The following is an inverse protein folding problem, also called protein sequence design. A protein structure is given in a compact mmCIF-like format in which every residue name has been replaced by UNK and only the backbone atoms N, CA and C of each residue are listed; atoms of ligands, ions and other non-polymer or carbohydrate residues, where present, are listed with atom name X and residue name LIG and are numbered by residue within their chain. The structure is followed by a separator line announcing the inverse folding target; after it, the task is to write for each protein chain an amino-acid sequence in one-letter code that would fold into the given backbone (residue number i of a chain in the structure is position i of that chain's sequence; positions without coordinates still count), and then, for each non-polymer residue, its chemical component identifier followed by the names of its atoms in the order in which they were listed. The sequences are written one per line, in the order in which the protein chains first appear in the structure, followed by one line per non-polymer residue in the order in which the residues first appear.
data_IF_252615141008
#
_entry.id   IF_252615141008
#
_cell.length_a   1.000
_cell.length_b   1.000
_cell.length_c   1.000
_cell.angle_alpha   90.00
_cell.angle_beta   90.00
_cell.angle_gamma   90.00
#
_symmetry.space_group_name_H-M   'P 1'
#
loop_
_entity.id
_entity.type
_entity.pdbx_description
1 polymer ?
#
# COMPACT_ATOMS: atom_id res chain seq x y z
N UNK A 1 26.81 -4.68 27.09
CA UNK A 1 26.66 -3.21 26.48
C UNK A 1 27.93 -2.74 26.22
N UNK A 2 27.59 -2.25 24.76
CA UNK A 2 28.93 -1.72 24.27
C UNK A 2 29.65 -1.01 24.69
N UNK A 3 30.88 -0.16 25.32
CA UNK A 3 31.43 0.87 25.50
C UNK A 3 31.23 1.87 24.51
N UNK A 4 30.50 3.04 25.17
CA UNK A 4 30.77 3.78 24.30
C UNK A 4 32.02 4.79 24.54
N UNK A 5 32.42 5.32 23.01
CA UNK A 5 33.46 6.07 23.14
C UNK A 5 32.89 7.49 23.00
N UNK A 6 33.61 8.24 24.45
CA UNK A 6 33.42 9.79 24.54
C UNK A 6 34.74 10.30 23.60
N UNK A 7 34.08 11.47 23.13
CA UNK A 7 34.98 12.40 22.45
C UNK A 7 34.41 14.08 22.85
N UNK A 8 35.54 14.37 23.87
CA UNK A 8 35.39 15.78 24.21
C UNK A 8 35.88 17.02 23.61
N UNK A 9 35.00 17.81 23.04
CA UNK A 9 35.29 18.95 22.34
C UNK A 9 34.78 20.68 22.56
N UNK A 10 35.76 21.59 22.37
CA UNK A 10 34.75 22.53 22.78
C UNK A 10 34.25 23.21 21.75
N UNK A 11 33.03 23.55 21.97
CA UNK A 11 31.91 24.01 21.16
C UNK A 11 31.74 25.98 21.30
N UNK A 12 32.26 26.34 20.74
CA UNK A 12 32.10 28.06 20.96
C UNK A 12 31.10 28.22 19.67
N UNK A 13 29.68 29.07 20.48
CA UNK A 13 28.57 29.28 19.60
C UNK A 13 28.97 30.62 18.58
N UNK A 14 29.00 30.83 16.96
CA UNK A 14 29.30 31.71 16.23
C UNK A 14 28.35 33.07 17.25
N UNK A 15 29.13 34.06 17.06
CA UNK A 15 28.13 34.94 17.32
C UNK A 15 27.70 35.92 16.47
N UNK A 16 26.31 36.60 16.06
CA UNK A 16 26.22 37.07 14.54
C UNK A 16 24.91 35.89 14.00
N UNK A 17 24.78 37.07 12.70
CA UNK A 17 23.67 36.33 11.62
C UNK A 17 24.55 35.48 11.25
N UNK A 18 24.02 34.41 10.85
CA UNK A 18 24.69 33.03 10.54
C UNK A 18 24.06 32.95 9.64
N UNK A 19 24.47 33.45 7.94
CA UNK A 19 23.70 32.84 6.72
C UNK A 19 23.19 31.74 6.60
N UNK A 20 21.93 31.58 5.97
CA UNK A 20 22.05 30.14 5.54
C UNK A 20 22.48 29.33 3.91
N UNK A 21 23.58 29.17 4.54
CA UNK A 21 24.63 28.65 3.18
C UNK A 21 24.17 27.68 2.42
N UNK A 22 23.42 26.32 3.19
CA UNK A 22 22.92 25.26 2.63
C UNK A 22 21.79 25.46 1.33
N UNK A 23 21.80 24.85 -0.04
CA UNK A 23 20.92 24.73 -0.65
C UNK A 23 20.02 24.38 -0.53
N UNK A 24 18.71 24.63 -0.49
CA UNK A 24 17.51 23.65 0.07
C UNK A 24 16.80 23.21 -1.40
N UNK A 25 16.76 22.33 -1.52
CA UNK A 25 15.66 21.78 -2.93
C UNK A 25 14.23 22.07 -2.53
N UNK A 26 13.47 22.54 -3.39
CA UNK A 26 12.17 23.16 -3.13
C UNK A 26 11.45 21.61 -3.38
N UNK A 27 11.95 21.07 -4.11
CA UNK A 27 10.99 19.26 -4.14
C UNK A 27 12.40 18.21 -3.40
N UNK A 28 12.51 17.83 -2.29
CA UNK A 28 13.75 17.12 -2.12
C UNK A 28 13.15 16.27 -2.28
N UNK A 29 11.94 15.32 -2.60
CA UNK A 29 11.50 13.81 -2.90
C UNK A 29 11.36 13.98 -4.23
N UNK A 30 10.99 14.62 -5.39
CA UNK A 30 11.27 14.52 -6.64
C UNK A 30 12.15 15.37 -7.17
N UNK A 31 13.49 14.56 -8.01
CA UNK A 31 14.50 15.60 -8.64
C UNK A 31 13.87 16.03 -9.72
N UNK A 32 14.22 17.15 -10.10
CA UNK A 32 14.12 17.54 -11.32
C UNK A 32 14.44 17.12 -12.35
N UNK A 33 15.98 17.18 -11.87
CA UNK A 33 16.95 16.04 -13.03
C UNK A 33 16.37 14.64 -13.31
N UNK A 34 16.07 14.48 -14.35
CA UNK A 34 15.26 13.04 -14.83
C UNK A 34 16.18 11.65 -14.54
N UNK A 35 17.16 12.16 -14.86
CA UNK A 35 17.91 10.63 -14.61
C UNK A 35 18.12 10.38 -12.89
N UNK A 36 18.47 11.44 -12.16
CA UNK A 36 18.15 11.33 -10.94
C UNK A 36 16.83 10.57 -10.45
N UNK A 37 15.88 11.48 -10.82
CA UNK A 37 14.65 10.84 -10.42
C UNK A 37 14.37 9.41 -10.74
N UNK A 38 15.02 8.86 -12.40
CA UNK A 38 14.59 7.81 -12.59
C UNK A 38 15.93 6.69 -11.36
N UNK A 39 16.88 7.06 -11.27
CA UNK A 39 17.44 6.71 -10.50
C UNK A 39 16.91 6.17 -8.68
N UNK A 40 16.66 7.53 -8.27
CA UNK A 40 15.79 7.29 -7.20
C UNK A 40 14.64 6.51 -6.97
N UNK A 41 13.70 6.64 -8.28
CA UNK A 41 12.82 5.98 -8.45
C UNK A 41 12.63 4.47 -8.17
N UNK A 42 14.05 4.00 -9.05
CA UNK A 42 14.71 2.58 -8.65
C UNK A 42 14.91 1.99 -7.96
N UNK A 43 15.43 2.87 -7.03
CA UNK A 43 16.29 2.05 -5.85
C UNK A 43 15.22 2.32 -5.07
N UNK A 44 13.99 3.24 -4.59
CA UNK A 44 13.10 2.81 -3.62
C UNK A 44 11.94 1.65 -4.57
N UNK A 45 11.66 1.41 -5.30
CA UNK A 45 11.20 0.31 -5.73
C UNK A 45 11.59 -1.30 -5.50
N UNK A 46 13.13 -1.22 -5.73
CA UNK A 46 14.01 -1.99 -5.09
C UNK A 46 13.87 -2.45 -3.53
N UNK A 47 14.07 -1.04 -2.80
CA UNK A 47 14.05 -1.41 -1.35
C UNK A 47 12.44 -1.39 -0.74
N UNK A 48 11.38 -2.00 -1.70
CA UNK A 48 10.49 -2.22 -1.20
C UNK A 48 10.16 -3.65 -2.07
N UNK A 49 11.04 -4.13 -2.57
CA UNK A 49 11.06 -5.51 -3.13
C UNK A 49 11.86 -6.16 -2.34
N UNK A 50 13.09 -5.91 -1.91
CA UNK A 50 13.87 -6.70 -1.12
C UNK A 50 13.21 -6.80 0.33
N UNK A 51 12.19 -5.26 0.88
CA UNK A 51 11.74 -5.30 2.22
C UNK A 51 11.16 -6.46 2.10
N UNK A 52 9.81 -6.71 1.32
CA UNK A 52 9.09 -8.27 1.25
C UNK A 52 9.90 -9.24 1.04
N UNK A 53 10.93 -9.71 0.00
CA UNK A 53 11.43 -11.17 -0.07
C UNK A 53 11.86 -11.01 1.57
N UNK A 54 12.51 -10.10 2.06
CA UNK A 54 13.46 -10.49 3.58
C UNK A 54 12.00 -10.78 4.35
N UNK A 55 10.99 -9.87 4.41
CA UNK A 55 9.60 -10.88 5.28
C UNK A 55 9.04 -12.05 5.26
N UNK A 56 8.95 -12.54 3.72
CA UNK A 56 8.67 -13.86 3.09
C UNK A 56 9.72 -14.92 3.67
N UNK A 57 10.89 -14.82 3.15
CA UNK A 57 12.46 -15.73 3.64
C UNK A 57 12.18 -15.80 4.84
N UNK A 58 11.80 -14.88 5.67
CA UNK A 58 12.17 -14.81 7.29
C UNK A 58 10.86 -15.62 7.69
N UNK A 59 10.01 -15.63 7.49
CA UNK A 59 8.76 -16.02 7.95
C UNK A 59 8.30 -17.54 7.20
N UNK A 60 9.12 -17.98 6.19
CA UNK A 60 8.73 -18.85 5.91
C UNK A 60 7.53 -18.97 4.30
N UNK A 61 6.77 -18.21 4.71
CA UNK A 61 5.38 -17.76 4.12
C UNK A 61 5.06 -17.54 2.63
N UNK A 62 4.46 -17.98 1.43
CA UNK A 62 5.20 -18.47 0.15
C UNK A 62 3.75 -17.47 -0.74
N UNK A 63 2.67 -17.30 0.29
CA UNK A 63 1.47 -16.51 -0.25
C UNK A 63 1.41 -14.99 0.33
N UNK A 64 0.69 -14.18 -1.07
CA UNK A 64 0.39 -13.13 -0.19
C UNK A 64 -0.81 -12.78 -0.94
N UNK A 65 -2.01 -12.19 -0.03
CA UNK A 65 -3.18 -11.72 0.12
C UNK A 65 -2.92 -10.09 -0.27
N UNK A 66 -3.91 -9.72 -1.45
CA UNK A 66 -3.41 -7.63 -1.63
C UNK A 66 -5.19 -7.31 -2.29
N UNK A 67 -5.48 -6.39 -1.63
CA UNK A 67 -6.27 -5.51 -2.18
C UNK A 67 -5.86 -4.88 -3.35
N UNK A 68 -6.55 -4.92 -4.86
CA UNK A 68 -6.25 -4.08 -6.11
C UNK A 68 -7.73 -3.39 -6.00
N UNK A 69 -7.54 -2.12 -5.82
CA UNK A 69 -8.82 -1.10 -5.77
C UNK A 69 -8.66 -0.54 -7.97
N UNK A 70 -7.16 -0.63 -8.54
CA UNK A 70 -7.37 0.23 -10.03
C UNK A 70 -7.02 1.38 -9.71
N UNK A 71 -6.34 1.84 -8.47
CA UNK A 71 -5.70 3.33 -8.16
C UNK A 71 -3.92 3.17 -8.18
N UNK A 72 -3.60 3.94 -8.52
CA UNK A 72 -1.64 4.25 -8.39
C UNK A 72 -1.17 3.26 -7.45
N UNK A 73 -1.45 3.26 -6.12
CA UNK A 73 -1.02 2.42 -4.93
C UNK A 73 -1.12 1.16 -4.86
N UNK A 74 -2.25 0.68 -4.93
CA UNK A 74 -2.69 -0.57 -5.31
C UNK A 74 -1.98 -1.26 -6.15
N UNK A 75 -2.04 -0.45 -7.39
CA UNK A 75 -1.36 -0.81 -8.61
C UNK A 75 0.85 -1.20 -8.66
N UNK A 76 0.75 -0.07 -7.86
CA UNK A 76 2.41 -0.25 -7.24
C UNK A 76 2.58 -1.20 -6.56
N UNK A 77 1.80 -1.21 -5.52
CA UNK A 77 2.10 -2.11 -4.77
C UNK A 77 2.08 -3.95 -5.31
N UNK A 78 1.03 -4.29 -6.33
CA UNK A 78 1.17 -5.45 -6.81
C UNK A 78 2.00 -5.65 -7.96
N UNK A 79 2.73 -4.79 -8.57
CA UNK A 79 3.99 -4.61 -9.37
C UNK A 79 5.03 -5.32 -8.05
N UNK A 80 5.45 -4.75 -7.07
CA UNK A 80 5.93 -5.38 -6.00
C UNK A 80 6.23 -6.27 -5.93
N UNK A 81 4.78 -6.62 -5.51
CA UNK A 81 4.15 -7.88 -5.31
C UNK A 81 5.03 -9.35 -6.18
N UNK A 82 4.41 -9.00 -7.36
CA UNK A 82 4.79 -9.56 -8.29
C UNK A 82 6.25 -9.85 -8.68
N UNK A 83 6.92 -8.50 -8.44
CA UNK A 83 8.80 -8.65 -8.72
C UNK A 83 9.26 -9.43 -7.15
N UNK A 84 8.79 -9.42 -6.39
CA UNK A 84 9.11 -10.17 -5.27
C UNK A 84 8.91 -11.81 -5.62
N UNK A 85 7.70 -12.08 -5.64
CA UNK A 85 7.68 -13.49 -6.62
C UNK A 85 9.09 -13.81 -7.04
N UNK A 86 8.71 -13.07 -8.44
CA UNK A 86 9.84 -14.00 -9.02
C UNK A 86 11.21 -13.52 -8.56
N UNK A 87 11.86 -12.98 -8.02
CA UNK A 87 12.98 -13.06 -7.46
C UNK A 87 13.13 -13.72 -6.04
N UNK A 88 12.15 -14.61 -5.66
CA UNK A 88 12.14 -15.74 -5.16
C UNK A 88 12.04 -17.27 -5.31
N UNK A 89 11.80 -16.60 -6.58
CA UNK A 89 11.40 -18.33 -7.56
C UNK A 89 10.15 -18.62 -7.25
N UNK A 90 9.43 -17.80 -6.86
CA UNK A 90 7.87 -18.25 -6.50
C UNK A 90 7.05 -18.16 -7.45
N UNK A 91 5.60 -18.77 -7.62
CA UNK A 91 4.72 -18.59 -8.68
C UNK A 91 3.75 -17.09 -8.71
N UNK A 92 3.39 -16.37 -9.07
CA UNK A 92 3.15 -15.53 -9.34
C UNK A 92 1.40 -15.62 -8.97
N UNK A 93 1.00 -17.24 -8.89
CA UNK A 93 -0.71 -17.47 -8.55
C UNK A 93 -0.44 -17.46 -7.14
N UNK A 94 0.55 -17.08 -6.27
CA UNK A 94 0.71 -17.44 -4.98
C UNK A 94 0.23 -15.85 -4.69
N UNK A 95 0.26 -14.36 -5.15
CA UNK A 95 -0.41 -13.41 -5.69
C UNK A 95 -1.85 -13.91 -5.51
N UNK A 96 -2.63 -13.81 -3.68
CA UNK A 96 -4.08 -13.67 -3.97
C UNK A 96 -4.50 -12.66 -4.20
N UNK A 97 -5.04 -11.50 -5.47
CA UNK A 97 -5.32 -9.75 -5.65
C UNK A 97 -6.83 -10.24 -5.80
N UNK A 98 -7.08 -9.51 -4.73
CA UNK A 98 -8.74 -8.95 -4.40
C UNK A 98 -9.10 -7.44 -4.66
N UNK A 99 -10.31 -7.65 -5.79
CA UNK A 99 -10.82 -6.34 -5.82
C UNK A 99 -12.44 -6.70 -5.30
N UNK A 100 -12.75 -5.39 -4.44
CA UNK A 100 -14.28 -5.40 -3.67
C UNK A 100 -14.49 -4.33 -3.87
N UNK A 101 -15.36 -4.04 -5.25
CA UNK A 101 -16.33 -3.52 -5.27
C UNK A 101 -17.33 -2.78 -3.84
N UNK A 102 -17.95 -1.63 -3.51
CA UNK A 102 -18.41 -0.91 -2.93
C UNK A 102 -19.46 0.46 -3.51
N UNK A 103 -20.15 0.97 -2.90
CA UNK A 103 -21.34 1.81 -3.52
C UNK A 103 -20.30 2.59 -4.56
N UNK A 104 -19.16 3.80 -4.41
CA UNK A 104 -18.96 4.14 -4.80
C UNK A 104 -17.71 3.94 -5.94
N UNK A 105 -17.57 2.20 -6.08
CA UNK A 105 -16.92 1.86 -7.21
C UNK A 105 -17.20 2.30 -8.27
N UNK A 106 -16.27 2.67 -9.27
CA UNK A 106 -16.52 2.77 -10.58
C UNK A 106 -16.20 2.09 -11.24
N UNK A 107 -17.02 1.91 -12.87
CA UNK A 107 -16.84 0.66 -13.64
C UNK A 107 -15.53 0.53 -14.14
N UNK A 108 -14.97 2.20 -14.43
CA UNK A 108 -13.52 1.71 -14.95
C UNK A 108 -12.34 1.65 -13.88
N UNK A 109 -12.54 1.77 -12.44
CA UNK A 109 -11.81 1.24 -11.42
C UNK A 109 -11.76 -0.41 -11.25
N UNK A 110 -12.38 -1.03 -11.68
CA UNK A 110 -13.17 -2.16 -11.83
C UNK A 110 -11.85 -2.73 -13.22
N UNK A 111 -12.46 -2.16 -13.47
CA UNK A 111 -12.13 -2.71 -15.51
C UNK A 111 -10.64 -2.45 -15.33
N UNK A 112 -9.88 -1.63 -14.81
CA UNK A 112 -8.18 -1.58 -13.93
C UNK A 112 -7.53 -2.56 -13.50
N UNK A 113 -8.59 -2.98 -12.26
CA UNK A 113 -7.92 -3.88 -11.20
C UNK A 113 -8.28 -5.21 -12.13
N UNK A 114 -9.06 -5.59 -13.08
CA UNK A 114 -9.45 -6.74 -13.18
C UNK A 114 -8.32 -6.89 -14.61
N UNK A 115 -7.91 -6.10 -15.40
CA UNK A 115 -7.08 -6.10 -15.98
C UNK A 115 -5.46 -6.51 -16.09
N UNK A 116 -5.69 -5.33 -14.92
CA UNK A 116 -3.88 -5.55 -14.35
C UNK A 116 -3.71 -6.81 -13.50
N UNK A 117 -4.72 -7.36 -12.90
CA UNK A 117 -4.53 -8.43 -12.47
C UNK A 117 -4.15 -10.03 -13.46
N UNK A 118 -5.14 -9.75 -14.59
CA UNK A 118 -4.92 -10.53 -15.68
C UNK A 118 -3.12 -10.22 -16.45
N UNK A 119 -3.36 -9.29 -16.80
CA UNK A 119 -1.77 -8.70 -17.16
C UNK A 119 -0.22 -9.29 -16.56
N UNK A 120 -0.48 -9.02 -14.57
CA UNK A 120 0.41 -9.90 -14.18
C UNK A 120 0.43 -11.09 -14.05
N UNK A 121 -0.40 -11.89 -13.97
CA UNK A 121 -0.67 -13.28 -13.85
C UNK A 121 -0.92 -13.69 -12.58
N UNK A 122 -1.60 -13.06 -11.61
CA UNK A 122 -1.76 -13.83 -10.92
C UNK A 122 -3.12 -14.34 -10.22
N UNK A 123 -3.46 -14.53 -8.70
CA UNK A 123 -4.71 -15.56 -8.59
C UNK A 123 -5.85 -14.11 -8.32
N UNK A 124 -6.69 -13.98 -9.54
CA UNK A 124 -7.49 -12.78 -9.45
C UNK A 124 -8.88 -13.21 -8.87
N UNK A 125 -9.67 -11.92 -7.70
CA UNK A 125 -11.09 -12.48 -7.29
C UNK A 125 -11.21 -11.46 -7.43
N UNK A 126 -12.71 -11.48 -7.40
CA UNK A 126 -13.84 -10.09 -6.25
C UNK A 126 -14.75 -10.73 -5.96
N UNK A 127 -14.85 -9.16 -5.10
CA UNK A 127 -15.75 -9.67 -3.35
C UNK A 127 -16.60 -8.71 -3.41
N UNK A 128 -17.87 -8.55 -3.63
CA UNK A 128 -18.94 -7.68 -3.12
C UNK A 128 -18.69 -7.48 -2.09
N UNK A 129 -18.23 -6.09 -1.45
CA UNK A 129 -18.84 -5.88 0.28
C UNK A 129 -19.94 -5.12 0.20
N UNK A 130 -20.46 -4.86 -0.77
CA UNK A 130 -22.27 -4.14 -0.34
C UNK A 130 -22.78 -5.03 0.81
N UNK A 131 -22.73 -6.37 0.63
CA UNK A 131 -24.19 -6.76 1.74
C UNK A 131 -23.50 -6.42 2.99
N UNK A 132 -22.12 -6.83 3.47
CA UNK A 132 -21.58 -6.53 4.68
C UNK A 132 -21.31 -5.45 5.18
N UNK A 133 -21.21 -4.34 4.43
CA UNK A 133 -21.30 -2.92 4.89
C UNK A 133 -22.80 -2.32 5.12
N UNK A 134 -23.60 -3.07 4.16
CA UNK A 134 -24.99 -2.83 4.63
C UNK A 134 -25.61 -3.38 5.80
N UNK A 135 -25.23 -4.54 6.03
CA UNK A 135 -25.39 -4.87 7.71
C UNK A 135 -24.51 -4.42 8.83
N UNK A 136 -23.32 -3.90 8.54
CA UNK A 136 -22.74 -2.85 9.36
C UNK A 136 -23.74 -1.87 9.40
N UNK A 137 -23.80 -1.13 8.03
CA UNK A 137 -24.57 0.21 8.73
C UNK A 137 -26.01 0.16 9.63
N UNK A 138 -26.31 -1.03 9.18
CA UNK A 138 -27.91 -1.63 10.11
C UNK A 138 -27.33 -1.86 11.36
N UNK A 139 -26.56 -2.31 11.63
CA UNK A 139 -26.05 -2.55 13.14
C UNK A 139 -25.97 -1.36 13.66
N UNK A 140 -25.24 -0.40 13.37
CA UNK A 140 -24.55 0.90 13.97
C UNK A 140 -26.14 1.99 13.37
N UNK A 141 -26.89 1.60 13.10
CA UNK A 141 -28.65 2.36 12.79
C UNK A 141 -28.03 3.61 12.38
N UNK A 142 -27.25 3.84 10.96
CA UNK A 142 -27.03 4.55 10.02
C UNK A 142 -28.39 4.82 9.43
N UNK A 143 -28.37 6.36 8.77
CA UNK A 143 -29.26 6.50 7.89
C UNK A 143 -29.64 5.82 6.37
N UNK A 144 -28.36 5.83 5.99
CA UNK A 144 -28.40 4.96 4.03
C UNK A 144 -29.47 4.10 4.08
N UNK A 145 -29.31 3.27 5.40
CA UNK A 145 -30.17 2.10 5.51
C UNK A 145 -31.67 2.23 5.42
N UNK A 146 -32.20 3.36 5.79
CA UNK A 146 -32.95 3.81 6.14
C UNK A 146 -34.07 4.84 4.32
N UNK A 147 -33.19 4.81 3.77
CA UNK A 147 -33.41 5.40 2.67
C UNK A 147 -32.69 6.67 2.67
N UNK A 148 -32.07 7.47 3.24
CA UNK A 148 -31.67 8.65 3.40
C UNK A 148 -30.15 8.41 2.68
N UNK A 149 -30.12 9.60 1.40
CA UNK A 149 -28.81 9.46 0.62
C UNK A 149 -27.89 10.48 1.62
N UNK A 150 -27.26 9.52 2.68
CA UNK A 150 -26.02 10.28 3.43
C UNK A 150 -24.48 9.59 3.35
N UNK A 151 -23.73 10.48 2.85
CA UNK A 151 -22.71 9.94 2.22
C UNK A 151 -21.43 10.11 3.28
N UNK A 152 -21.60 10.25 4.63
CA UNK A 152 -20.51 10.65 5.39
C UNK A 152 -19.17 9.83 6.17
N UNK A 153 -18.65 10.44 6.33
CA UNK A 153 -17.35 9.68 6.89
C UNK A 153 -17.18 8.34 7.69
N UNK A 154 -18.51 8.21 8.02
CA UNK A 154 -19.03 6.42 8.20
C UNK A 154 -19.52 5.73 7.78
N UNK A 155 -19.99 6.47 6.41
CA UNK A 155 -20.08 5.45 5.39
C UNK A 155 -18.99 5.16 4.50
N UNK A 156 -18.23 5.97 4.42
CA UNK A 156 -16.67 5.87 4.00
C UNK A 156 -15.73 4.67 4.64
N UNK A 157 -16.03 5.02 5.80
CA UNK A 157 -14.96 4.25 6.52
C UNK A 157 -15.76 2.81 7.04
N UNK A 158 -17.19 2.19 6.58
CA UNK A 158 -17.61 1.05 7.03
C UNK A 158 -17.12 0.34 5.74
N UNK A 159 -16.84 1.26 4.66
CA UNK A 159 -16.65 0.31 2.83
C UNK A 159 -15.03 -0.02 3.45
N UNK A 160 -14.32 0.81 3.93
CA UNK A 160 -12.95 0.75 3.97
C UNK A 160 -12.41 -0.42 5.21
N UNK A 161 -13.32 -0.39 5.94
CA UNK A 161 -12.79 -1.30 7.12
C UNK A 161 -13.41 -2.50 7.04
N UNK A 162 -14.71 -3.20 6.20
CA UNK A 162 -14.57 -4.12 5.63
C UNK A 162 -14.22 -4.48 4.45
N UNK A 163 -12.86 -4.06 3.80
CA UNK A 163 -12.07 -4.29 2.68
C UNK A 163 -11.26 -5.22 3.74
N UNK A 164 -10.90 -4.34 4.41
CA UNK A 164 -9.62 -4.28 5.50
C UNK A 164 -10.18 -5.70 6.25
N UNK A 165 -10.94 -6.32 6.61
CA UNK A 165 -11.23 -7.03 7.71
C UNK A 165 -11.11 -8.09 6.61
N UNK A 166 -11.59 -8.60 5.66
CA UNK A 166 -11.66 -9.38 4.63
C UNK A 166 -10.10 -9.61 3.67
N UNK A 167 -9.45 -8.80 3.94
CA UNK A 167 -8.18 -9.00 3.51
C UNK A 167 -7.42 -9.47 4.99
N UNK A 168 -7.60 -9.30 5.93
CA UNK A 168 -7.34 -9.88 6.81
C UNK A 168 -7.63 -11.52 7.39
N UNK A 169 -8.83 -12.10 6.97
CA UNK A 169 -9.28 -13.22 7.40
C UNK A 169 -9.17 -13.96 5.97
N UNK A 170 -8.56 -13.45 4.89
CA UNK A 170 -8.16 -14.02 4.01
C UNK A 170 -6.60 -14.52 3.74
N UNK A 171 -6.00 -13.95 4.43
CA UNK A 171 -5.18 -13.92 4.48
C UNK A 171 -4.45 -14.99 5.68
N UNK A 172 -5.50 -15.05 6.95
CA UNK A 172 -4.92 -16.03 7.72
C UNK A 172 -5.97 -17.40 7.01
N UNK A 173 -6.92 -17.40 6.22
CA UNK A 173 -7.17 -18.81 5.81
C UNK A 173 -6.62 -19.39 4.36
N UNK A 174 -5.49 -18.61 3.94
CA UNK A 174 -4.84 -19.03 2.86
C UNK A 174 -3.49 -19.70 3.61
N UNK A 175 -2.87 -19.30 4.40
CA UNK A 175 -1.86 -19.55 5.43
C UNK A 175 -1.21 -21.08 5.07
#
# INVERSE_FOLDING_TARGET
LRAMRCVEFDFIVPQGEIPLNRQIERFPYVPNDSAKRDERCYEAYNIQVHGLMKRLSSTGLKKLVIGVSGGLDSTHALIVAARTMDRLGLSRKNILAYTMPGFATSNVTLKNAHGLMEALGVSAHEIDIKPSCLQMLRDIGHPFVGGEPLYDITFENVQAGERTSHLFRLANFND
#
